data_IF_634482925983
#
_entry.id   IF_634482925983
#
_cell.length_a   1.000
_cell.length_b   1.000
_cell.length_c   1.000
_cell.angle_alpha   90.00
_cell.angle_beta   90.00
_cell.angle_gamma   90.00
#
_symmetry.space_group_name_H-M   'P 1'
#
loop_
_entity.id
_entity.type
_entity.pdbx_description
1 polymer ?
#
# COMPACT_ATOMS: atom_id res chain seq x y z
N UNK A 1 -15.63 -41.95 -23.58
CA UNK A 1 -16.53 -42.02 -22.33
C UNK A 1 -17.77 -41.32 -22.39
N UNK A 2 -18.57 -42.06 -22.24
CA UNK A 2 -20.16 -41.05 -22.78
C UNK A 2 -20.65 -40.36 -21.98
N UNK A 3 -21.12 -38.92 -21.93
CA UNK A 3 -21.51 -37.78 -21.22
C UNK A 3 -23.04 -37.63 -20.70
N UNK A 4 -23.56 -39.09 -19.86
CA UNK A 4 -25.08 -38.93 -19.43
C UNK A 4 -24.77 -39.28 -18.29
N UNK A 5 -24.15 -39.29 -17.35
CA UNK A 5 -24.10 -40.06 -16.06
C UNK A 5 -24.39 -38.85 -14.94
N UNK A 6 -24.59 -37.63 -15.38
CA UNK A 6 -25.04 -36.70 -14.34
C UNK A 6 -26.40 -36.69 -13.87
N UNK A 7 -27.09 -36.59 -12.81
CA UNK A 7 -28.47 -36.74 -12.18
C UNK A 7 -29.05 -35.98 -11.15
N UNK A 8 -28.15 -35.72 -10.35
CA UNK A 8 -28.56 -34.84 -9.37
C UNK A 8 -27.39 -33.91 -8.59
N UNK A 9 -28.04 -32.44 -8.44
CA UNK A 9 -27.04 -31.84 -8.05
C UNK A 9 -26.79 -31.53 -6.45
N UNK A 10 -26.09 -31.75 -5.31
CA UNK A 10 -26.33 -31.94 -4.19
C UNK A 10 -25.49 -30.09 -3.76
N UNK A 11 -25.60 -29.56 -3.31
CA UNK A 11 -25.70 -28.00 -2.53
C UNK A 11 -25.63 -28.33 -0.89
N UNK A 12 -24.48 -27.66 -0.68
CA UNK A 12 -23.93 -28.10 0.60
C UNK A 12 -23.28 -26.40 1.07
N UNK A 13 -23.55 -25.62 1.84
CA UNK A 13 -23.37 -24.47 2.48
C UNK A 13 -22.86 -24.51 3.70
N UNK A 14 -21.16 -24.07 4.32
CA UNK A 14 -20.77 -24.05 5.47
C UNK A 14 -20.73 -22.55 5.73
N UNK A 15 -20.95 -21.95 6.82
CA UNK A 15 -20.58 -21.01 7.18
C UNK A 15 -18.90 -20.66 7.93
N UNK A 16 -18.54 -19.98 7.55
CA UNK A 16 -17.00 -19.56 8.23
C UNK A 16 -16.86 -18.21 8.92
N UNK A 17 -15.94 -17.27 8.73
CA UNK A 17 -16.10 -16.46 10.45
C UNK A 17 -17.08 -15.28 9.15
N UNK A 18 -16.44 -14.43 10.52
CA UNK A 18 -17.87 -12.92 10.47
C UNK A 18 -16.76 -11.96 11.23
N UNK A 19 -16.51 -11.05 10.11
CA UNK A 19 -15.47 -9.84 10.07
C UNK A 19 -15.96 -8.58 10.12
N UNK A 20 -15.75 -7.22 10.63
CA UNK A 20 -16.12 -6.46 10.53
C UNK A 20 -16.09 -5.54 8.91
N UNK A 21 -17.10 -4.94 7.82
CA UNK A 21 -16.29 -4.39 6.66
C UNK A 21 -15.30 -3.16 6.95
N UNK A 22 -14.42 -2.53 6.49
CA UNK A 22 -13.32 -1.94 6.71
C UNK A 22 -13.83 -0.21 6.76
N UNK A 23 -14.96 0.05 6.32
CA UNK A 23 -15.41 1.31 5.57
C UNK A 23 -16.61 1.40 6.09
N UNK A 24 -17.04 0.36 5.92
CA UNK A 24 -19.02 0.75 5.99
C UNK A 24 -19.40 0.16 7.74
N UNK A 25 -20.71 0.31 8.19
CA UNK A 25 -21.55 -0.03 9.02
C UNK A 25 -22.15 -1.28 8.98
N UNK A 26 -20.89 -2.68 8.31
CA UNK A 26 -21.62 -4.26 7.73
C UNK A 26 -20.76 -4.75 8.45
N UNK A 27 -21.26 -5.88 8.55
CA UNK A 27 -20.63 -7.30 8.75
C UNK A 27 -20.48 -8.47 7.35
N UNK A 28 -19.32 -8.77 7.36
CA UNK A 28 -19.12 -9.66 6.30
C UNK A 28 -18.82 -11.52 6.73
N UNK A 29 -19.79 -12.02 6.77
CA UNK A 29 -19.47 -13.17 6.61
C UNK A 29 -19.21 -14.41 5.41
N UNK A 30 -17.89 -14.66 5.84
CA UNK A 30 -17.45 -16.07 5.21
C UNK A 30 -18.18 -17.30 4.96
N UNK A 31 -18.13 -17.74 3.82
CA UNK A 31 -19.06 -18.87 3.85
C UNK A 31 -18.39 -20.07 2.55
N UNK A 32 -18.87 -21.26 2.36
CA UNK A 32 -18.04 -22.11 1.34
C UNK A 32 -19.44 -22.95 1.12
N UNK A 33 -19.67 -22.49 -0.26
CA UNK A 33 -20.26 -23.90 -0.79
C UNK A 33 -19.47 -24.75 -1.79
N UNK A 34 -20.52 -26.08 -1.33
CA UNK A 34 -19.46 -27.36 -1.83
C UNK A 34 -21.00 -27.69 -2.79
N UNK A 35 -20.38 -27.92 -4.27
CA UNK A 35 -21.67 -28.32 -5.08
C UNK A 35 -20.70 -29.97 -5.85
N UNK A 36 -21.35 -30.81 -5.31
CA UNK A 36 -21.15 -32.32 -5.62
C UNK A 36 -22.35 -32.95 -6.59
N UNK A 37 -21.44 -33.31 -7.89
CA UNK A 37 -22.66 -33.98 -8.87
C UNK A 37 -22.43 -35.49 -8.34
N UNK A 38 -23.87 -35.91 -8.13
CA UNK A 38 -24.18 -37.52 -8.20
C UNK A 38 -24.31 -38.15 -8.79
N UNK A 39 -24.25 -39.04 -9.16
CA UNK A 39 -24.03 -40.70 -10.34
C UNK A 39 -25.67 -41.25 -9.50
N UNK A 40 -25.89 -41.93 -10.84
CA UNK A 40 -27.30 -42.73 -10.66
C UNK A 40 -27.27 -43.16 -9.48
N UNK A 41 -26.23 -44.00 -9.27
CA UNK A 41 -26.27 -44.78 -7.70
C UNK A 41 -26.28 -43.85 -6.54
N UNK A 42 -26.07 -42.71 -6.29
CA UNK A 42 -25.96 -42.09 -5.39
C UNK A 42 -24.28 -41.43 -5.36
N UNK A 43 -23.16 -41.91 -5.72
CA UNK A 43 -22.01 -41.60 -5.44
C UNK A 43 -21.86 -40.28 -5.98
N UNK A 44 -20.83 -39.77 -5.19
CA UNK A 44 -20.24 -38.54 -5.46
C UNK A 44 -19.04 -38.80 -6.87
N UNK A 45 -19.21 -38.09 -7.89
CA UNK A 45 -18.33 -38.02 -9.64
C UNK A 45 -17.48 -36.98 -9.23
N UNK A 46 -18.31 -35.63 -8.84
CA UNK A 46 -17.24 -34.52 -9.13
C UNK A 46 -17.87 -33.07 -8.40
N UNK A 47 -16.90 -32.94 -7.30
CA UNK A 47 -17.47 -31.79 -6.23
C UNK A 47 -16.43 -30.40 -6.54
N UNK A 48 -17.23 -29.63 -6.61
CA UNK A 48 -16.45 -28.28 -6.29
C UNK A 48 -16.68 -27.51 -5.45
N UNK A 49 -15.84 -26.91 -4.88
CA UNK A 49 -15.84 -25.99 -3.86
C UNK A 49 -14.95 -24.55 -4.00
N UNK A 50 -16.73 -23.63 -3.85
CA UNK A 50 -16.34 -22.60 -3.97
C UNK A 50 -16.24 -21.49 -2.59
N UNK A 51 -15.54 -20.52 -2.38
CA UNK A 51 -15.72 -19.67 -0.84
C UNK A 51 -16.42 -18.42 -1.44
N UNK A 52 -17.06 -17.96 -1.01
CA UNK A 52 -17.77 -16.97 -0.62
C UNK A 52 -17.91 -15.70 0.55
N UNK A 53 -18.01 -14.36 0.03
CA UNK A 53 -18.50 -13.75 0.97
C UNK A 53 -20.16 -12.69 1.12
N UNK A 54 -20.78 -12.72 1.79
CA UNK A 54 -21.98 -11.56 2.01
C UNK A 54 -21.75 -10.76 3.08
N UNK A 55 -21.92 -9.66 2.58
CA UNK A 55 -22.07 -8.19 3.36
C UNK A 55 -23.58 -8.10 3.45
N UNK A 56 -23.50 -7.25 4.97
CA UNK A 56 -24.44 -7.30 5.68
C UNK A 56 -24.44 -5.65 6.29
N UNK A 57 -25.48 -4.76 5.51
CA UNK A 57 -25.36 -3.72 5.66
C UNK A 57 -26.15 -3.31 7.27
N UNK A 58 -25.63 -2.75 8.17
CA UNK A 58 -26.63 -2.26 9.40
C UNK A 58 -26.96 -0.62 9.46
N UNK A 59 -28.07 -0.60 8.62
CA UNK A 59 -28.46 0.97 7.72
C UNK A 59 -29.21 1.62 9.37
N UNK A 60 -29.09 0.67 10.37
CA UNK A 60 -29.90 1.74 11.70
C UNK A 60 -28.79 1.68 12.68
N UNK A 61 -27.66 1.19 12.47
CA UNK A 61 -26.52 0.99 14.01
C UNK A 61 -26.30 2.92 14.04
N UNK A 62 -26.15 3.18 15.48
CA UNK A 62 -26.18 4.69 15.52
C UNK A 62 -25.35 4.14 17.33
N UNK A 63 -25.22 5.42 17.67
CA UNK A 63 -24.51 5.69 18.68
C UNK A 63 -25.57 5.06 20.09
N UNK A 64 -26.99 5.30 19.71
CA UNK A 64 -28.21 4.81 20.88
C UNK A 64 -28.58 3.67 20.15
N UNK A 65 -28.30 2.46 19.64
CA UNK A 65 -28.80 1.27 19.22
C UNK A 65 -28.37 0.49 20.29
N UNK A 66 -29.51 -0.65 20.44
CA UNK A 66 -29.19 -1.26 20.76
C UNK A 66 -28.92 -2.70 20.33
N UNK A 67 -27.49 -3.38 20.72
CA UNK A 67 -26.71 -4.07 20.18
C UNK A 67 -27.19 -5.13 20.42
N UNK A 68 -27.36 -5.22 21.68
CA UNK A 68 -28.35 -6.59 22.17
C UNK A 68 -29.69 -7.79 20.99
N UNK A 69 -30.46 -6.58 20.91
CA UNK A 69 -31.62 -6.47 19.90
C UNK A 69 -31.45 -6.60 19.10
N UNK A 70 -30.04 -5.97 18.03
CA UNK A 70 -29.37 -6.01 17.15
C UNK A 70 -28.99 -7.29 16.36
N UNK A 71 -28.36 -7.37 17.04
CA UNK A 71 -27.58 -9.12 16.88
C UNK A 71 -28.25 -10.20 17.02
N UNK A 72 -29.43 -10.67 17.53
CA UNK A 72 -30.65 -11.24 17.44
C UNK A 72 -30.87 -11.57 16.13
N UNK A 73 -31.36 -10.28 15.53
CA UNK A 73 -32.10 -10.00 14.94
C UNK A 73 -31.29 -10.17 13.44
N UNK A 74 -30.04 -9.79 13.44
CA UNK A 74 -29.10 -10.47 12.53
C UNK A 74 -28.94 -11.77 12.54
N UNK A 75 -28.94 -12.52 13.63
CA UNK A 75 -28.59 -13.98 13.25
C UNK A 75 -29.88 -14.62 12.97
N UNK A 76 -30.58 -14.25 13.12
CA UNK A 76 -32.55 -14.51 12.99
C UNK A 76 -32.43 -14.36 11.24
N UNK A 77 -32.06 -13.48 10.88
CA UNK A 77 -32.56 -12.92 9.65
C UNK A 77 -31.53 -13.59 8.32
N UNK A 78 -30.27 -13.85 9.16
CA UNK A 78 -29.00 -14.57 8.43
C UNK A 78 -28.65 -16.21 8.43
N UNK A 79 -29.24 -16.63 7.82
CA UNK A 79 -29.33 -18.61 7.78
C UNK A 79 -27.38 -18.72 7.21
N UNK A 80 -26.55 -17.52 7.30
CA UNK A 80 -25.42 -18.56 6.99
C UNK A 80 -24.31 -18.07 8.25
N UNK A 81 -25.09 -17.51 9.56
CA UNK A 81 -24.72 -17.39 10.95
C UNK A 81 -25.56 -18.05 11.46
N UNK A 82 -24.18 -18.88 12.27
CA UNK A 82 -24.86 -20.31 13.71
C UNK A 82 -25.20 -19.46 14.82
N UNK A 83 -26.18 -19.70 15.36
CA UNK A 83 -26.91 -19.23 16.68
C UNK A 83 -25.98 -18.84 17.63
N UNK A 84 -24.69 -20.09 17.77
CA UNK A 84 -23.87 -20.18 19.01
C UNK A 84 -22.78 -19.25 18.55
N UNK A 85 -22.98 -18.43 17.15
CA UNK A 85 -22.14 -17.15 16.89
C UNK A 85 -22.57 -15.78 17.50
N UNK A 86 -23.86 -15.89 18.40
CA UNK A 86 -24.46 -14.76 18.35
C UNK A 86 -23.82 -13.75 19.56
N UNK A 87 -22.43 -14.26 20.18
CA UNK A 87 -21.85 -13.17 21.53
C UNK A 87 -20.62 -12.53 20.22
N UNK A 88 -20.51 -13.50 19.24
CA UNK A 88 -19.32 -13.01 18.35
C UNK A 88 -20.35 -11.90 17.48
N UNK A 89 -21.04 -12.22 17.12
CA UNK A 89 -22.26 -10.89 16.24
C UNK A 89 -21.88 -9.68 16.94
N UNK A 90 -22.23 -9.74 18.39
CA UNK A 90 -22.65 -8.79 19.36
C UNK A 90 -21.61 -7.75 19.41
N UNK A 91 -20.48 -8.19 19.55
CA UNK A 91 -19.27 -7.50 20.34
C UNK A 91 -18.59 -7.22 18.86
N UNK A 92 -18.81 -7.72 17.28
CA UNK A 92 -18.37 -6.96 16.50
C UNK A 92 -19.30 -5.62 15.94
N UNK A 93 -21.10 -6.05 16.24
CA UNK A 93 -21.68 -4.85 16.38
C UNK A 93 -21.22 -3.66 17.44
N UNK A 94 -20.73 -4.22 18.69
CA UNK A 94 -20.47 -3.30 19.22
C UNK A 94 -18.85 -2.15 18.99
N UNK A 95 -18.45 -3.26 18.68
CA UNK A 95 -16.74 -2.68 17.66
C UNK A 95 -17.82 -1.03 16.93
N UNK A 96 -18.59 -1.69 15.70
CA UNK A 96 -18.81 -0.57 15.00
C UNK A 96 -19.71 0.26 15.16
N UNK A 97 -20.51 0.26 16.52
CA UNK A 97 -21.00 1.24 17.13
C UNK A 97 -20.13 2.31 17.49
N UNK A 98 -18.97 1.93 18.02
CA UNK A 98 -18.03 2.98 18.91
C UNK A 98 -16.85 2.81 18.14
N UNK A 99 -16.70 2.31 17.08
CA UNK A 99 -15.74 2.76 15.62
C UNK A 99 -15.77 4.83 15.06
N UNK A 100 -14.89 5.06 15.81
CA UNK A 100 -14.76 6.76 14.95
C UNK A 100 -15.05 6.40 13.49
N UNK A 101 -15.45 6.81 13.04
CA UNK A 101 -16.29 7.03 11.70
C UNK A 101 -14.99 7.74 10.92
N UNK A 102 -14.04 7.54 10.07
CA UNK A 102 -12.87 7.92 9.19
C UNK A 102 -13.40 8.37 8.30
N UNK A 103 -14.28 9.35 8.22
CA UNK A 103 -14.24 9.84 6.19
C UNK A 103 -13.91 10.93 6.39
N UNK A 104 -12.87 11.20 5.10
CA UNK A 104 -12.30 11.83 4.99
C UNK A 104 -13.10 13.19 3.83
N UNK A 105 -13.36 14.00 5.00
CA UNK A 105 -14.58 15.21 4.54
C UNK A 105 -15.20 16.20 5.35
N UNK A 106 -14.85 17.64 5.25
CA UNK A 106 -14.66 18.78 6.23
C UNK A 106 -14.52 19.00 7.36
N UNK A 107 -13.15 19.43 7.14
CA UNK A 107 -12.76 20.45 8.90
C UNK A 107 -14.14 21.30 8.82
N UNK A 108 -14.12 21.28 10.53
CA UNK A 108 -14.58 21.72 11.34
C UNK A 108 -13.33 22.29 12.40
N UNK A 109 -12.13 23.17 12.51
CA UNK A 109 -11.70 23.39 13.91
C UNK A 109 -12.70 23.28 14.73
N UNK A 110 -12.44 22.30 15.29
CA UNK A 110 -12.30 22.28 16.90
C UNK A 110 -11.28 21.96 17.35
N UNK A 111 -10.74 22.35 18.80
CA UNK A 111 -9.74 22.52 19.71
C UNK A 111 -9.28 21.13 19.89
N UNK A 112 -8.09 20.20 19.15
CA UNK A 112 -7.49 18.99 19.86
C UNK A 112 -6.94 19.41 20.70
N UNK A 113 -7.49 18.40 21.45
CA UNK A 113 -7.12 17.46 22.44
C UNK A 113 -6.40 16.86 21.71
N UNK A 114 -4.99 16.65 21.95
CA UNK A 114 -3.75 15.94 21.68
C UNK A 114 -4.30 14.64 21.88
N UNK A 115 -4.41 13.41 20.96
CA UNK A 115 -4.43 12.32 21.64
C UNK A 115 -3.11 12.06 22.73
N UNK A 116 -3.74 11.16 23.64
CA UNK A 116 -2.72 11.07 24.90
C UNK A 116 -1.48 9.99 24.46
N UNK A 117 0.05 10.29 24.49
CA UNK A 117 0.79 9.54 23.92
C UNK A 117 0.41 8.33 24.46
N UNK A 118 0.63 7.13 23.41
CA UNK A 118 0.90 5.75 24.11
C UNK A 118 1.69 5.60 25.44
N UNK A 119 1.65 5.30 26.19
CA UNK A 119 2.32 4.67 27.48
C UNK A 119 3.84 4.58 26.79
N UNK A 120 5.04 5.17 27.64
CA UNK A 120 6.08 4.46 27.11
C UNK A 120 6.59 3.13 27.20
N UNK A 121 7.21 2.63 26.37
CA UNK A 121 7.43 1.31 26.52
C UNK A 121 8.66 1.35 27.21
N UNK A 122 8.40 0.69 28.78
CA UNK A 122 9.50 0.85 29.42
C UNK A 122 10.69 0.03 28.90
N UNK A 123 12.29 0.70 28.72
CA UNK A 123 12.94 0.63 28.61
C UNK A 123 13.94 1.43 26.83
N UNK A 124 12.49 2.41 26.52
CA UNK A 124 13.19 3.56 25.05
C UNK A 124 13.52 4.74 26.00
N UNK A 125 14.00 5.39 27.13
CA UNK A 125 14.50 6.82 27.13
C UNK A 125 16.06 6.63 26.63
N UNK A 126 15.94 7.02 25.42
CA UNK A 126 16.97 7.49 24.54
C UNK A 126 17.03 9.27 24.92
N UNK A 127 18.00 9.50 25.62
CA UNK A 127 18.00 10.78 25.14
C UNK A 127 18.00 12.12 24.16
N UNK A 128 18.40 11.16 22.80
CA UNK A 128 18.20 11.72 21.81
C UNK A 128 17.05 12.03 21.31
N UNK A 129 17.06 12.90 20.56
CA UNK A 129 15.66 14.01 19.82
C UNK A 129 16.17 13.32 18.14
N UNK A 130 15.07 12.60 17.86
CA UNK A 130 14.82 11.94 16.52
C UNK A 130 14.77 13.11 15.50
N UNK A 131 15.11 13.09 14.64
CA UNK A 131 15.53 13.85 12.86
C UNK A 131 14.64 13.27 11.62
N UNK A 132 14.05 13.45 10.97
CA UNK A 132 13.54 12.69 9.67
C UNK A 132 14.31 12.66 8.87
N UNK A 133 15.39 13.71 9.13
CA UNK A 133 16.01 13.61 7.72
C UNK A 133 17.38 12.16 8.35
N UNK A 134 17.67 11.96 9.07
CA UNK A 134 18.26 11.13 9.70
C UNK A 134 18.00 9.48 9.43
N UNK A 135 17.08 9.38 9.04
CA UNK A 135 16.29 8.34 8.75
C UNK A 135 17.11 6.93 8.04
N UNK A 136 18.07 6.99 7.25
CA UNK A 136 19.27 6.30 7.06
C UNK A 136 20.26 5.65 7.86
N UNK A 137 20.37 6.39 8.49
CA UNK A 137 21.30 6.44 10.23
C UNK A 137 20.06 5.13 10.96
N UNK A 138 18.81 5.80 10.88
CA UNK A 138 18.41 4.91 11.97
C UNK A 138 17.92 3.59 11.72
N UNK A 139 17.93 3.12 10.00
CA UNK A 139 18.21 2.08 9.32
C UNK A 139 19.20 1.33 9.51
N UNK A 140 20.03 1.76 9.53
CA UNK A 140 21.65 1.00 9.27
C UNK A 140 21.66 0.70 10.74
N UNK A 141 21.43 1.32 11.62
CA UNK A 141 21.42 0.50 13.26
C UNK A 141 20.22 -1.13 13.19
N UNK A 142 19.62 -0.67 12.66
CA UNK A 142 18.49 -2.09 12.62
C UNK A 142 19.54 -3.16 11.87
N UNK A 143 20.96 -2.91 11.26
CA UNK A 143 21.50 -4.02 10.70
C UNK A 143 22.90 -4.72 11.58
N UNK A 144 23.10 -3.50 12.63
CA UNK A 144 24.34 -3.67 13.55
C UNK A 144 23.75 -4.81 14.83
N UNK A 145 24.23 -4.68 16.01
CA UNK A 145 23.84 -5.68 17.13
C UNK A 145 22.69 -5.15 17.78
N UNK A 146 22.07 -6.29 18.78
CA UNK A 146 20.96 -5.61 19.58
C UNK A 146 20.54 -4.33 20.30
N UNK A 147 21.45 -4.09 20.77
CA UNK A 147 21.69 -2.83 21.09
C UNK A 147 21.54 -1.62 20.64
N UNK A 148 22.13 -1.56 19.22
CA UNK A 148 21.79 -0.51 18.10
C UNK A 148 20.52 -0.56 17.07
N UNK A 149 20.23 -1.75 17.27
CA UNK A 149 18.51 -2.08 16.83
C UNK A 149 17.78 -1.37 17.49
N UNK A 150 17.76 -1.66 18.62
CA UNK A 150 16.65 -0.99 20.27
C UNK A 150 16.98 0.10 19.36
N UNK A 151 18.17 1.13 19.93
CA UNK A 151 18.18 2.53 19.08
C UNK A 151 17.47 2.90 18.17
N UNK A 152 18.09 2.11 17.03
CA UNK A 152 17.24 2.83 16.21
C UNK A 152 15.73 2.24 15.91
N UNK A 153 15.23 1.51 16.36
CA UNK A 153 13.62 1.42 16.41
C UNK A 153 13.07 2.36 17.41
N UNK A 154 13.75 3.02 18.31
CA UNK A 154 13.56 3.81 19.41
C UNK A 154 13.47 5.17 18.79
N UNK A 155 13.95 5.34 17.64
CA UNK A 155 13.95 6.79 17.16
C UNK A 155 13.39 6.76 15.91
N UNK A 156 13.26 5.60 15.24
CA UNK A 156 12.13 5.46 13.96
C UNK A 156 10.68 5.30 14.70
N UNK A 157 10.48 5.27 16.28
CA UNK A 157 9.29 5.31 16.93
C UNK A 157 9.14 6.30 17.39
N UNK A 158 9.95 7.27 17.68
CA UNK A 158 10.35 8.79 18.27
C UNK A 158 9.79 9.46 17.04
N UNK A 159 9.83 9.52 15.49
CA UNK A 159 9.75 10.05 14.36
C UNK A 159 8.24 9.22 14.08
N UNK A 160 7.49 8.54 14.48
CA UNK A 160 6.37 7.96 13.70
C UNK A 160 5.48 8.72 14.90
N UNK A 161 5.37 9.14 15.96
CA UNK A 161 5.10 9.70 16.87
C UNK A 161 4.17 11.17 16.68
N UNK A 162 5.48 11.45 15.48
CA UNK A 162 5.07 13.09 15.25
C UNK A 162 3.48 12.55 13.66
N UNK A 163 2.18 13.10 14.08
CA UNK A 163 1.32 12.62 12.92
C UNK A 163 1.84 13.51 11.65
N UNK A 164 2.60 14.21 11.59
CA UNK A 164 3.40 15.42 10.43
C UNK A 164 4.23 14.18 9.56
N UNK A 165 5.17 13.49 10.62
CA UNK A 165 6.11 12.44 9.71
C UNK A 165 5.75 11.38 9.32
N UNK A 166 4.16 10.98 10.13
CA UNK A 166 3.88 9.88 9.64
C UNK A 166 3.36 9.27 8.54
N UNK A 167 2.79 10.18 7.59
CA UNK A 167 2.19 10.34 6.39
C UNK A 167 3.82 9.62 5.23
N UNK A 168 4.48 10.48 5.69
CA UNK A 168 6.16 10.51 4.88
C UNK A 168 6.98 8.91 5.15
N UNK A 169 7.25 8.76 6.44
CA UNK A 169 7.58 7.31 6.69
C UNK A 169 6.70 6.40 6.67
N UNK A 170 5.40 6.19 6.50
CA UNK A 170 4.62 5.04 5.77
C UNK A 170 4.53 5.36 4.25
N UNK A 171 4.87 6.01 3.55
CA UNK A 171 5.05 6.20 2.00
C UNK A 171 6.60 5.70 2.27
N UNK A 172 7.47 6.43 2.47
CA UNK A 172 8.86 5.39 2.26
C UNK A 172 9.03 3.96 2.71
N UNK A 173 8.56 3.41 3.60
CA UNK A 173 8.59 2.19 3.88
C UNK A 173 7.91 1.58 2.92
N UNK A 174 6.24 1.61 2.80
CA UNK A 174 5.41 1.31 1.71
C UNK A 174 6.12 1.16 0.54
N UNK A 175 6.97 2.48 -0.24
CA UNK A 175 7.28 1.99 -1.32
C UNK A 175 8.67 1.41 -1.23
N UNK A 176 9.63 1.49 -0.37
CA UNK A 176 10.50 0.46 0.06
C UNK A 176 10.14 -0.87 -0.40
N UNK A 177 9.46 -1.34 0.78
CA UNK A 177 8.67 -2.52 0.57
C UNK A 177 8.29 -3.20 -0.83
N UNK A 178 7.47 -2.12 -1.35
CA UNK A 178 7.13 -2.26 -2.76
C UNK A 178 7.93 -2.51 -4.07
N UNK A 179 9.06 -1.60 -3.74
CA UNK A 179 10.21 -1.93 -4.46
C UNK A 179 10.96 -3.19 -4.60
N UNK A 180 11.01 -3.96 -3.33
CA UNK A 180 11.51 -5.43 -3.05
C UNK A 180 10.28 -6.27 -3.47
N UNK A 181 9.34 -6.26 -3.47
CA UNK A 181 8.59 -6.78 -4.07
C UNK A 181 8.21 -7.00 -5.38
N UNK A 182 8.58 -6.09 -6.06
CA UNK A 182 8.04 -5.96 -7.45
C UNK A 182 9.50 -6.59 -8.35
N UNK A 183 10.49 -7.15 -7.78
CA UNK A 183 11.94 -8.04 -8.35
C UNK A 183 11.12 -9.70 -8.67
N UNK A 184 9.90 -9.78 -7.73
CA UNK A 184 8.74 -10.75 -8.56
C UNK A 184 8.22 -10.09 -10.03
N UNK A 185 8.16 -10.61 -11.31
CA UNK A 185 7.71 -10.13 -12.52
C UNK A 185 6.50 -10.68 -12.28
N UNK A 186 5.60 -11.33 -11.32
CA UNK A 186 4.37 -11.54 -11.37
C UNK A 186 3.56 -10.48 -10.55
N UNK A 187 4.25 -10.08 -9.36
CA UNK A 187 3.70 -9.65 -8.42
C UNK A 187 4.33 -8.08 -9.19
N UNK A 188 4.98 -7.41 -9.92
CA UNK A 188 5.35 -6.34 -10.51
C UNK A 188 4.14 -6.06 -11.32
N UNK A 189 3.67 -7.15 -12.66
CA UNK A 189 2.35 -6.76 -13.04
C UNK A 189 1.39 -6.59 -12.24
N UNK A 190 0.90 -7.31 -11.22
CA UNK A 190 -0.16 -7.24 -10.23
C UNK A 190 -0.18 -5.52 -10.17
N UNK A 191 1.40 -5.13 -9.62
CA UNK A 191 1.30 -4.08 -8.95
C UNK A 191 1.09 -2.96 -10.10
N UNK A 192 1.30 -2.59 -11.91
CA UNK A 192 1.37 -2.15 -12.86
C UNK A 192 -0.72 -2.22 -12.76
N UNK A 193 -1.44 -3.50 -12.55
CA UNK A 193 -3.04 -3.51 -12.54
C UNK A 193 -3.31 -2.78 -11.81
N UNK A 194 -2.64 -2.00 -10.45
CA UNK A 194 -3.32 -1.36 -9.46
C UNK A 194 -2.66 0.01 -9.79
N UNK A 195 -1.85 0.44 -11.08
CA UNK A 195 -1.18 2.06 -11.17
C UNK A 195 -0.32 2.46 -10.11
N UNK A 196 0.14 1.77 -9.62
CA UNK A 196 1.90 1.81 -9.07
C UNK A 196 2.48 2.78 -9.84
N UNK A 197 2.79 2.75 -11.52
CA UNK A 197 3.43 3.96 -12.28
C UNK A 197 2.92 5.28 -11.81
N UNK A 198 1.18 4.83 -12.02
CA UNK A 198 1.23 6.64 -12.03
C UNK A 198 1.04 7.31 -10.55
N UNK A 199 1.38 6.23 -9.51
CA UNK A 199 1.41 6.91 -8.34
C UNK A 199 2.51 7.38 -7.93
N UNK A 200 3.52 6.54 -8.49
CA UNK A 200 5.41 6.96 -8.77
C UNK A 200 5.55 8.01 -9.13
N UNK A 201 5.07 8.14 -10.64
CA UNK A 201 5.05 9.83 -11.13
C UNK A 201 4.83 10.96 -10.51
N UNK A 202 3.53 10.62 -10.17
CA UNK A 202 2.75 11.66 -8.87
C UNK A 202 3.87 11.93 -7.78
N UNK A 203 4.20 10.96 -6.90
CA UNK A 203 5.21 11.55 -6.15
C UNK A 203 6.74 12.37 -6.69
N UNK A 204 6.57 12.08 -8.12
CA UNK A 204 7.98 13.28 -8.42
C UNK A 204 8.15 14.46 -8.16
N UNK A 205 6.40 15.02 -7.64
CA UNK A 205 6.14 16.46 -7.09
C UNK A 205 6.47 16.54 -5.74
N UNK A 206 6.92 15.97 -4.78
CA UNK A 206 7.59 15.83 -3.75
C UNK A 206 9.02 16.47 -3.59
N UNK A 207 9.52 17.07 -2.64
CA UNK A 207 10.43 17.71 -2.84
C UNK A 207 11.62 17.15 -1.68
N UNK A 208 11.55 16.04 -0.89
CA UNK A 208 12.37 15.17 0.00
C UNK A 208 13.48 14.62 -0.91
N UNK A 209 14.41 15.02 -1.01
CA UNK A 209 15.81 14.34 -1.60
C UNK A 209 15.31 12.63 -1.38
N UNK A 210 15.53 11.94 -0.34
CA UNK A 210 15.11 10.13 -0.14
C UNK A 210 13.99 9.47 -0.75
N UNK A 211 12.87 10.26 -0.49
CA UNK A 211 11.81 9.46 -1.03
C UNK A 211 12.03 9.66 -2.83
N UNK A 212 12.49 11.36 -3.40
CA UNK A 212 12.62 11.03 -4.59
C UNK A 212 13.85 9.74 -5.47
N UNK A 213 14.74 9.46 -3.78
CA UNK A 213 15.72 8.77 -4.83
C UNK A 213 15.27 7.49 -4.82
N UNK A 214 14.20 7.15 -4.20
CA UNK A 214 13.18 6.11 -3.91
C UNK A 214 12.39 5.49 -4.87
N UNK A 215 11.62 6.74 -4.90
CA UNK A 215 10.54 6.68 -6.28
C UNK A 215 11.19 6.62 -7.41
N UNK A 216 12.42 7.07 -8.27
CA UNK A 216 13.42 7.07 -9.10
C UNK A 216 13.91 6.00 -9.15
N UNK A 217 14.50 5.57 -8.18
CA UNK A 217 14.59 3.72 -8.59
C UNK A 217 13.76 2.99 -8.53
N UNK A 218 12.89 2.85 -7.98
CA UNK A 218 11.55 2.26 -8.36
C UNK A 218 11.41 2.35 -10.16
N UNK A 219 10.62 3.65 -10.33
CA UNK A 219 10.73 3.86 -11.63
C UNK A 219 11.82 2.93 -12.72
N UNK A 220 13.06 3.33 -12.54
CA UNK A 220 13.84 2.88 -13.26
C UNK A 220 13.74 1.40 -13.72
N UNK A 221 13.56 0.73 -12.13
CA UNK A 221 13.50 -0.77 -12.40
C UNK A 221 12.08 -1.01 -13.25
N UNK A 222 10.74 -0.31 -12.81
CA UNK A 222 9.88 -0.76 -13.65
C UNK A 222 9.99 0.02 -15.26
N UNK A 223 10.69 0.86 -15.81
CA UNK A 223 10.95 1.22 -17.04
C UNK A 223 12.07 0.15 -17.96
N UNK A 224 12.27 -0.71 -17.27
CA UNK A 224 13.08 -2.43 -18.24
C UNK A 224 12.24 -2.55 -18.78
N UNK A 225 10.44 -2.59 -18.53
CA UNK A 225 9.54 -3.34 -19.27
C UNK A 225 8.77 -2.31 -20.00
N UNK A 226 8.45 -2.50 -21.23
CA UNK A 226 7.60 -1.68 -22.42
C UNK A 226 6.24 -1.42 -21.86
N UNK A 227 5.40 -2.19 -21.17
CA UNK A 227 4.27 -1.64 -20.20
C UNK A 227 4.20 -0.98 -19.67
N UNK A 228 5.63 -1.04 -18.68
CA UNK A 228 5.36 0.39 -17.31
C UNK A 228 6.04 1.25 -17.89
N UNK A 229 6.99 1.78 -19.77
CA UNK A 229 7.66 2.78 -20.03
C UNK A 229 5.80 3.37 -20.88
N UNK A 230 5.48 2.63 -21.08
CA UNK A 230 3.98 3.04 -21.91
C UNK A 230 3.32 4.11 -20.69
N UNK A 231 3.14 3.43 -19.71
CA UNK A 231 2.23 3.76 -18.44
C UNK A 231 2.98 5.50 -18.06
N UNK A 232 4.43 4.90 -17.92
CA UNK A 232 5.27 6.66 -17.66
C UNK A 232 5.25 7.77 -18.75
N UNK A 233 4.72 7.00 -20.03
CA UNK A 233 5.01 8.04 -21.36
C UNK A 233 3.52 8.96 -20.85
N UNK A 234 2.21 8.30 -21.09
CA UNK A 234 1.43 8.50 -20.44
C UNK A 234 1.28 9.72 -19.43
N UNK A 235 1.86 9.73 -18.57
CA UNK A 235 1.87 10.29 -17.30
C UNK A 235 3.41 11.90 -17.65
N UNK A 236 3.80 11.93 -18.86
CA UNK A 236 4.99 12.96 -19.02
C UNK A 236 5.79 12.60 -18.52
N UNK A 237 6.63 11.59 -18.20
CA UNK A 237 7.56 11.54 -17.06
C UNK A 237 8.92 12.24 -17.46
N UNK A 238 9.33 12.44 -19.02
CA UNK A 238 10.23 13.33 -19.55
C UNK A 238 10.51 14.34 -18.92
N UNK A 239 8.93 14.95 -18.81
CA UNK A 239 8.93 16.72 -18.05
C UNK A 239 9.59 16.61 -16.87
N UNK A 240 8.66 15.69 -15.77
CA UNK A 240 9.10 15.51 -14.58
C UNK A 240 10.72 15.47 -14.33
N UNK A 241 11.72 14.46 -14.93
CA UNK A 241 12.71 14.21 -14.66
C UNK A 241 13.37 15.13 -15.55
N UNK A 242 13.16 15.71 -16.48
CA UNK A 242 14.02 16.99 -16.62
C UNK A 242 14.32 18.47 -15.96
N UNK A 243 13.14 18.50 -15.71
CA UNK A 243 13.17 19.83 -14.39
C UNK A 243 13.68 19.36 -12.82
N UNK A 244 14.41 18.36 -13.09
CA UNK A 244 14.86 17.73 -11.48
C UNK A 244 16.17 17.53 -12.14
N UNK A 245 16.76 18.32 -13.27
CA UNK A 245 18.20 18.43 -13.73
C UNK A 245 18.26 19.91 -14.49
N UNK A 246 19.55 20.94 -13.44
CA UNK A 246 20.59 20.08 -12.67
C UNK A 246 19.90 20.02 -11.34
N UNK A 247 20.32 18.75 -10.75
CA UNK A 247 20.23 18.99 -8.87
C UNK A 247 21.38 18.52 -8.30
N UNK A 248 21.45 19.34 -6.75
CA UNK A 248 22.35 18.99 -5.89
C UNK A 248 23.07 17.98 -5.34
N UNK A 249 22.23 17.09 -5.38
CA UNK A 249 22.23 15.83 -4.74
C UNK A 249 22.68 14.62 -5.65
N UNK A 250 24.03 14.70 -5.48
CA UNK A 250 24.34 13.59 -6.81
C UNK A 250 23.90 12.22 -6.81
N UNK A 251 23.29 11.36 -5.71
CA UNK A 251 22.12 10.60 -5.78
C UNK A 251 21.43 9.90 -6.34
N UNK A 252 20.51 11.60 -6.39
CA UNK A 252 19.64 12.10 -6.94
C UNK A 252 19.60 12.18 -8.29
N UNK A 253 20.84 12.85 -8.89
CA UNK A 253 20.91 13.22 -10.12
C UNK A 253 21.15 11.85 -10.69
N UNK A 254 22.46 11.17 -10.15
CA UNK A 254 22.62 9.57 -10.60
C UNK A 254 21.55 8.87 -11.06
N UNK A 255 20.84 8.56 -10.31
CA UNK A 255 19.94 7.82 -10.45
C UNK A 255 19.17 8.51 -11.41
N UNK A 256 18.44 9.45 -11.68
CA UNK A 256 17.52 10.60 -12.47
C UNK A 256 18.03 9.88 -14.00
N UNK A 257 19.45 10.23 -13.87
CA UNK A 257 19.89 9.97 -15.27
C UNK A 257 20.14 9.06 -15.64
N UNK A 258 20.21 8.02 -14.86
CA UNK A 258 20.71 6.90 -15.10
C UNK A 258 19.03 6.02 -15.60
N UNK A 259 17.54 6.45 -15.05
CA UNK A 259 16.18 6.21 -15.29
C UNK A 259 16.11 7.30 -17.09
N UNK A 260 16.58 8.10 -17.23
CA UNK A 260 16.36 8.61 -18.27
C UNK A 260 17.58 8.52 -19.74
N UNK A 261 18.45 7.41 -19.08
CA UNK A 261 18.91 6.46 -20.16
C UNK A 261 18.19 5.47 -20.42
N UNK A 262 17.39 4.71 -19.78
CA UNK A 262 16.92 3.46 -20.23
C UNK A 262 15.36 4.35 -20.48
N UNK A 263 14.93 5.69 -20.10
CA UNK A 263 13.85 5.70 -21.23
C UNK A 263 14.28 6.33 -22.41
N UNK A 264 15.46 6.90 -23.12
CA UNK A 264 16.35 7.28 -23.98
C UNK A 264 16.21 6.27 -25.54
N UNK A 265 16.32 4.94 -24.83
CA UNK A 265 15.93 3.61 -25.75
C UNK A 265 14.52 3.49 -26.58
N UNK A 266 13.75 3.96 -26.50
CA UNK A 266 12.75 4.69 -26.75
C UNK A 266 12.64 6.24 -27.66
N UNK A 267 12.11 5.75 -29.06
CA UNK A 267 12.37 7.01 -30.00
C UNK A 267 11.53 8.18 -29.67
N UNK A 268 10.45 8.29 -29.18
CA UNK A 268 9.78 9.29 -28.93
C UNK A 268 10.02 9.84 -27.81
N UNK A 269 10.47 8.81 -26.61
CA UNK A 269 11.06 9.55 -25.36
C UNK A 269 11.96 10.67 -25.48
N UNK A 270 12.76 9.69 -26.15
CA UNK A 270 13.65 10.33 -27.03
C UNK A 270 14.16 12.06 -27.60
N UNK A 271 13.17 11.79 -28.56
CA UNK A 271 13.04 13.12 -29.12
C UNK A 271 12.08 14.19 -28.02
N UNK A 272 11.42 13.51 -27.26
CA UNK A 272 11.09 14.41 -26.46
C UNK A 272 12.43 15.36 -25.28
N UNK A 273 13.18 14.02 -25.19
CA UNK A 273 13.96 15.15 -24.42
C UNK A 273 14.61 16.15 -24.51
N UNK A 274 15.19 15.78 -25.62
CA UNK A 274 15.30 16.70 -27.20
C UNK A 274 14.60 18.20 -26.54
N UNK A 275 13.31 17.64 -27.21
CA UNK A 275 12.13 19.22 -27.23
C UNK A 275 12.04 19.76 -25.76
N UNK A 276 12.44 19.07 -24.66
CA UNK A 276 12.39 19.80 -23.36
C UNK A 276 13.69 20.45 -23.09
N UNK A 277 14.88 20.26 -23.57
CA UNK A 277 15.63 20.72 -23.53
C UNK A 277 16.92 19.95 -22.64
N UNK A 278 16.99 18.69 -22.52
CA UNK A 278 17.57 17.70 -21.34
C UNK A 278 19.39 17.89 -22.20
N UNK A 279 19.62 18.41 -23.59
CA UNK A 279 21.12 18.39 -24.16
C UNK A 279 21.80 19.34 -23.18
N UNK A 280 21.55 20.64 -23.35
CA UNK A 280 21.79 21.70 -23.25
C UNK A 280 22.52 21.32 -21.81
N UNK A 281 21.41 21.21 -20.30
CA UNK A 281 21.44 20.22 -19.29
C UNK A 281 22.84 19.50 -19.26
N UNK A 282 22.78 18.80 -19.74
CA UNK A 282 23.84 17.39 -20.00
C UNK A 282 24.95 17.59 -19.99
N UNK A 283 25.40 19.11 -21.05
CA UNK A 283 25.96 19.27 -21.47
C UNK A 283 26.90 20.58 -20.79
N UNK A 284 25.96 20.91 -19.66
CA UNK A 284 26.49 22.18 -18.37
C UNK A 284 27.19 21.22 -17.41
N UNK A 285 26.56 19.92 -17.45
CA UNK A 285 27.06 19.13 -16.01
C UNK A 285 28.71 18.72 -16.17
N UNK A 286 28.63 17.82 -17.68
CA UNK A 286 30.32 17.69 -18.29
C UNK A 286 30.65 19.22 -18.07
N UNK A 287 30.62 19.82 -18.72
CA UNK A 287 31.41 21.14 -18.67
C UNK A 287 31.54 21.36 -17.17
N UNK A 288 30.83 21.20 -15.48
CA UNK A 288 31.51 21.52 -14.57
C UNK A 288 33.02 20.57 -14.21
N UNK A 289 32.30 19.09 -14.94
CA UNK A 289 33.62 17.83 -14.39
C UNK A 289 35.28 18.10 -15.05
N UNK A 290 35.00 19.47 -15.70
CA UNK A 290 36.46 19.71 -16.70
C UNK A 290 37.25 20.62 -16.32
N UNK A 291 36.04 21.76 -14.90
CA UNK A 291 36.82 22.92 -14.03
C UNK A 291 37.82 22.59 -13.04
N UNK A 292 37.24 21.63 -12.43
CA UNK A 292 37.85 21.45 -11.17
C UNK A 292 39.79 20.71 -11.18
N UNK A 293 40.02 20.13 -12.45
CA UNK A 293 41.44 19.95 -12.41
C UNK A 293 42.18 21.35 -12.74
N UNK A 294 42.00 22.44 -13.14
CA UNK A 294 42.67 23.62 -13.12
C UNK A 294 42.78 24.80 -12.40
N UNK A 295 43.31 24.42 -11.13
CA UNK A 295 43.80 25.23 -9.93
C UNK A 295 43.71 25.25 -8.60
N UNK A 296 44.72 24.50 -7.38
CA UNK A 296 44.94 24.58 -6.91
C UNK A 296 46.61 23.91 -5.99
#
# INVERSE_FOLDING_TARGET
MQGEDARYLKRKVKGGNIDVHPSEKALIVQYEVEATILGEMGDPMLGERKECQKIIRLKSLNANTDITSLARKVVEECKLIHPSKLNEVEQLLYYLQNRRDSLPGKEKKEKSSKPKDPPPFEGMEIDEVANINDMDEYIELLYEDIPDKVRGSALILQLARNPDNLEELLLNVALYLLLNLAEDTRTELKMRNKNIVHMLVKALDRDNFELLILVVSFLKKLSIFMENKNDMVEMDIVEKLVKMIPCEHEDLLNITLRLLLNLSFDTGLRNKMVQVGLLPKLTALLGMLYIDDDGS
#
